data_IF_586882135309
#
_entry.id   IF_586882135309
#
_cell.length_a   1.000
_cell.length_b   1.000
_cell.length_c   1.000
_cell.angle_alpha   90.00
_cell.angle_beta   90.00
_cell.angle_gamma   90.00
#
_symmetry.space_group_name_H-M   'P 1'
#
loop_
_entity.id
_entity.type
_entity.pdbx_description
1 polymer ?
#
# COMPACT_ATOMS: atom_id res chain seq x y z
N UNK A 1 9.73 -13.77 10.80
CA UNK A 1 8.88 -13.46 9.49
C UNK A 1 7.11 -12.09 10.15
N UNK A 2 6.85 -11.36 9.43
CA UNK A 2 5.42 -10.58 10.49
C UNK A 2 4.59 -11.74 10.61
N UNK A 3 3.60 -11.60 11.20
CA UNK A 3 2.73 -12.50 11.63
C UNK A 3 1.52 -12.56 10.60
N UNK A 4 1.31 -13.78 10.08
CA UNK A 4 0.00 -13.88 9.14
C UNK A 4 -1.00 -12.99 8.71
N UNK A 5 -1.68 -12.14 9.83
CA UNK A 5 -2.21 -11.63 10.11
C UNK A 5 -2.11 -10.13 8.94
N UNK A 6 -0.83 -10.10 9.11
CA UNK A 6 0.14 -8.93 8.90
C UNK A 6 0.36 -8.83 7.06
N UNK A 7 0.37 -10.26 6.62
CA UNK A 7 0.34 -10.50 5.11
C UNK A 7 -0.78 -9.79 4.72
N UNK A 8 -0.59 -9.04 3.39
CA UNK A 8 -1.91 -8.34 2.41
C UNK A 8 -2.02 -7.92 3.44
N UNK A 9 -2.52 -6.88 4.45
CA UNK A 9 -2.72 -6.14 5.18
C UNK A 9 -3.88 -5.55 4.99
N UNK A 10 -2.74 -4.85 3.87
CA UNK A 10 -3.34 -3.59 2.89
C UNK A 10 -4.24 -3.70 1.79
N UNK A 11 -4.49 -4.92 1.48
CA UNK A 11 -4.90 -5.35 0.47
C UNK A 11 -6.40 -5.49 0.89
N UNK A 12 -6.20 -6.71 1.80
CA UNK A 12 -7.44 -7.09 2.63
C UNK A 12 -8.32 -5.60 3.26
N UNK A 13 -7.73 -5.06 3.47
CA UNK A 13 -8.68 -4.08 4.44
C UNK A 13 -8.12 -2.20 3.99
N UNK A 14 -8.57 -1.94 2.58
CA UNK A 14 -8.13 -1.07 1.93
C UNK A 14 -8.98 0.63 2.90
N UNK A 15 -10.19 0.25 3.42
CA UNK A 15 -10.84 1.31 3.90
C UNK A 15 -11.13 1.22 5.25
N UNK A 16 -9.84 0.74 5.98
CA UNK A 16 -9.32 1.25 7.51
C UNK A 16 -8.87 2.25 7.82
N UNK A 17 -9.20 3.00 8.44
CA UNK A 17 -9.08 4.40 8.78
C UNK A 17 -6.91 4.87 8.86
N UNK A 18 -6.10 3.68 8.76
CA UNK A 18 -5.31 3.38 9.28
C UNK A 18 -4.28 3.66 7.55
N UNK A 19 -5.25 2.79 6.92
CA UNK A 19 -4.76 2.39 5.74
C UNK A 19 -5.35 3.46 4.58
N UNK A 20 -6.37 4.60 4.76
CA UNK A 20 -7.20 5.34 4.44
C UNK A 20 -5.81 6.42 4.25
N UNK A 21 -5.12 7.40 5.29
CA UNK A 21 -4.34 7.98 5.98
C UNK A 21 -2.71 7.65 6.27
N UNK A 22 -2.73 6.71 6.36
CA UNK A 22 -0.98 6.39 6.35
C UNK A 22 -0.63 5.88 5.58
N UNK A 23 -1.12 4.66 4.70
CA UNK A 23 -0.55 3.77 3.76
C UNK A 23 -0.71 4.06 2.33
N UNK A 24 -1.94 4.49 2.17
CA UNK A 24 -2.14 5.15 0.88
C UNK A 24 -1.49 6.05 0.38
N UNK A 25 -1.39 7.45 0.82
CA UNK A 25 -0.55 8.41 0.51
C UNK A 25 1.12 8.06 0.10
N UNK A 26 1.43 7.14 0.86
CA UNK A 26 3.12 6.56 0.65
C UNK A 26 3.18 5.98 -0.37
N UNK A 27 2.29 4.69 -0.95
CA UNK A 27 2.27 4.02 -2.10
C UNK A 27 1.84 4.64 -2.97
N UNK A 28 0.77 5.85 -3.29
CA UNK A 28 0.65 6.85 -3.91
C UNK A 28 1.61 7.67 -4.47
N UNK A 29 2.49 8.13 -3.43
CA UNK A 29 3.31 8.73 -3.70
C UNK A 29 4.88 7.89 -4.38
N UNK A 30 5.20 6.66 -4.20
CA UNK A 30 6.05 5.92 -4.80
C UNK A 30 5.19 5.73 -5.78
N UNK A 31 4.16 4.94 -6.28
CA UNK A 31 3.73 5.00 -7.76
C UNK A 31 3.96 6.09 -8.78
N UNK A 32 3.57 7.23 -8.33
CA UNK A 32 4.39 8.82 -9.06
C UNK A 32 5.35 8.88 -9.12
N UNK A 33 6.62 8.39 -8.40
CA UNK A 33 8.04 8.37 -8.23
C UNK A 33 8.61 7.55 -9.35
N UNK A 34 7.91 6.37 -9.53
CA UNK A 34 8.42 5.01 -10.46
C UNK A 34 7.50 4.58 -11.38
N UNK A 35 6.84 5.83 -12.11
CA UNK A 35 5.56 5.73 -12.82
C UNK A 35 6.55 5.03 -14.30
N UNK A 36 7.08 5.15 -14.47
CA UNK A 36 8.57 5.05 -15.72
C UNK A 36 8.81 3.73 -15.32
N UNK A 37 8.71 2.97 -14.33
CA UNK A 37 9.36 1.64 -13.80
C UNK A 37 8.18 0.50 -13.74
N UNK A 38 6.95 1.14 -14.29
CA UNK A 38 5.94 -0.09 -13.79
C UNK A 38 6.15 -0.87 -15.28
N UNK A 39 5.76 -2.09 -14.80
CA UNK A 39 5.71 -2.99 -15.99
C UNK A 39 4.58 -2.59 -17.15
N UNK A 40 4.14 -2.89 -18.43
CA UNK A 40 3.53 -2.25 -19.48
C UNK A 40 2.77 -3.74 -19.21
#
# INVERSE_FOLDING_TARGET
>A
AAEDYHQEYFRRNPAQPYCAFVVRPKVAKFRKHFLEKLKS
#
